data_IF_763607726068
#
_entry.id   IF_763607726068
#
_cell.length_a   1.000
_cell.length_b   1.000
_cell.length_c   1.000
_cell.angle_alpha   90.00
_cell.angle_beta   90.00
_cell.angle_gamma   90.00
#
_symmetry.space_group_name_H-M   'P 1'
#
loop_
_entity.id
_entity.type
_entity.pdbx_description
1 polymer ?
#
# COMPACT_ATOMS: atom_id res chain seq x y z
N UNK A 1 -52.62 -46.20 -8.39
CA UNK A 1 -52.00 -45.75 -6.99
C UNK A 1 -51.57 -46.51 -6.07
N UNK A 2 -49.86 -46.28 -6.34
CA UNK A 2 -48.90 -46.40 -5.21
C UNK A 2 -47.50 -45.78 -5.60
N UNK A 3 -46.53 -45.56 -4.48
CA UNK A 3 -45.34 -45.01 -4.57
C UNK A 3 -43.60 -45.54 -5.43
N UNK A 4 -43.24 -44.45 -5.87
CA UNK A 4 -41.92 -44.49 -5.33
C UNK A 4 -41.34 -43.59 -6.45
N UNK A 5 -41.10 -42.41 -6.37
CA UNK A 5 -40.02 -41.83 -7.01
C UNK A 5 -39.14 -41.86 -6.23
N UNK A 6 -38.22 -42.62 -6.35
CA UNK A 6 -36.79 -42.76 -6.11
C UNK A 6 -35.79 -42.37 -6.78
N UNK A 7 -35.17 -41.49 -6.29
CA UNK A 7 -33.84 -41.73 -6.65
C UNK A 7 -33.11 -40.06 -7.78
N UNK A 8 -31.99 -39.12 -6.50
CA UNK A 8 -31.33 -38.23 -7.29
C UNK A 8 -30.92 -37.03 -7.00
N UNK A 9 -31.51 -36.77 -5.95
CA UNK A 9 -31.31 -35.07 -6.00
C UNK A 9 -29.54 -34.90 -5.15
N UNK A 10 -28.79 -35.06 -6.15
CA UNK A 10 -27.17 -35.32 -5.81
C UNK A 10 -27.10 -33.99 -5.39
N UNK A 11 -26.44 -34.13 -3.73
CA UNK A 11 -26.03 -32.43 -3.30
C UNK A 11 -25.24 -32.08 -3.96
N UNK A 12 -26.11 -30.51 -4.76
CA UNK A 12 -24.96 -29.34 -5.50
C UNK A 12 -23.96 -29.01 -4.16
N UNK A 13 -23.09 -30.29 -3.84
CA UNK A 13 -21.88 -29.72 -3.36
C UNK A 13 -21.58 -28.54 -3.28
N UNK A 14 -22.10 -27.10 -2.45
CA UNK A 14 -21.69 -25.58 -3.10
C UNK A 14 -20.14 -25.67 -2.28
N UNK A 15 -19.91 -25.36 -3.35
CA UNK A 15 -18.26 -24.89 -3.50
C UNK A 15 -18.39 -23.93 -3.12
N UNK A 16 -18.19 -23.64 -2.04
CA UNK A 16 -18.04 -22.79 -1.23
C UNK A 16 -16.27 -22.32 -1.61
N UNK A 17 -16.17 -21.68 -3.06
CA UNK A 17 -15.19 -20.87 -2.95
C UNK A 17 -14.81 -20.05 -1.67
N UNK A 18 -14.33 -20.62 -0.72
CA UNK A 18 -13.11 -19.89 0.13
C UNK A 18 -12.47 -18.87 -0.79
N UNK A 19 -12.90 -18.46 -1.47
CA UNK A 19 -12.12 -17.21 -1.90
C UNK A 19 -11.15 -16.60 -1.01
N UNK A 20 -9.61 -16.64 -1.03
CA UNK A 20 -8.78 -15.96 0.24
C UNK A 20 -9.09 -14.24 -0.02
N UNK A 21 -10.02 -14.24 0.98
CA UNK A 21 -9.88 -12.51 0.84
C UNK A 21 -8.55 -11.54 0.99
N UNK A 22 -8.11 -11.34 -0.30
CA UNK A 22 -7.37 -10.72 -1.14
C UNK A 22 -7.04 -8.98 -0.08
N UNK A 23 -6.12 -9.09 0.80
CA UNK A 23 -6.15 -8.16 1.57
C UNK A 23 -5.40 -6.63 0.97
N UNK A 24 -4.35 -7.70 0.03
CA UNK A 24 -3.45 -7.08 -0.67
C UNK A 24 -3.85 -6.65 -2.12
N UNK A 25 -4.25 -5.76 -2.04
CA UNK A 25 -5.02 -5.25 -3.85
C UNK A 25 -3.49 -4.70 -4.57
N UNK A 26 -3.85 -4.78 -5.61
CA UNK A 26 -2.49 -3.93 -6.49
C UNK A 26 -2.62 -2.57 -6.67
N UNK A 27 -3.88 -1.91 -6.00
CA UNK A 27 -3.51 -0.32 -5.52
C UNK A 27 -2.56 0.15 -4.51
N UNK A 28 -2.61 -0.96 -3.42
CA UNK A 28 -2.35 -0.68 -2.15
C UNK A 28 -0.79 -1.13 -2.96
N UNK A 29 -0.19 -2.31 -3.25
CA UNK A 29 1.09 -2.31 -3.64
C UNK A 29 1.88 -0.92 -4.69
N UNK A 30 0.73 -0.78 -5.52
CA UNK A 30 1.66 0.67 -6.41
C UNK A 30 1.58 2.06 -5.28
N UNK A 31 0.35 2.23 -4.41
CA UNK A 31 1.01 3.00 -3.35
C UNK A 31 2.46 2.81 -2.58
N UNK A 32 2.24 1.69 -2.31
CA UNK A 32 3.61 1.77 -1.39
C UNK A 32 4.57 1.75 -2.04
N UNK A 33 5.14 1.16 -3.46
CA UNK A 33 5.82 1.31 -4.16
C UNK A 33 6.27 3.01 -4.80
N UNK A 34 5.35 3.74 -4.86
CA UNK A 34 5.44 5.17 -5.05
C UNK A 34 5.80 5.79 -3.78
N UNK A 35 5.15 5.39 -2.80
CA UNK A 35 5.90 5.98 -1.32
C UNK A 35 7.67 5.43 -1.18
N UNK A 36 8.27 3.82 -1.19
CA UNK A 36 9.64 3.79 -1.28
C UNK A 36 9.97 4.42 -2.37
N UNK A 37 9.66 4.82 -3.65
CA UNK A 37 10.35 5.83 -4.60
C UNK A 37 10.47 7.15 -4.07
N UNK A 38 9.69 7.70 -3.69
CA UNK A 38 10.00 9.40 -3.01
C UNK A 38 10.50 9.21 -2.08
N UNK A 39 10.43 7.78 -1.14
CA UNK A 39 11.76 8.27 0.03
C UNK A 39 12.98 8.05 -0.65
N UNK A 40 13.23 7.15 -1.70
CA UNK A 40 14.65 7.19 -2.30
C UNK A 40 15.26 8.21 -2.69
N UNK A 41 14.34 8.71 -3.75
CA UNK A 41 14.61 9.80 -4.08
C UNK A 41 14.85 11.03 -2.82
N UNK A 42 13.99 10.87 -1.65
CA UNK A 42 14.45 12.10 -0.82
C UNK A 42 15.54 11.74 -0.27
N UNK A 43 15.81 10.52 -0.02
CA UNK A 43 17.22 10.01 0.56
C UNK A 43 18.35 10.38 -0.04
N UNK A 44 18.34 10.05 -1.34
CA UNK A 44 19.44 10.04 -2.19
C UNK A 44 19.67 11.62 -2.52
N UNK A 45 18.57 12.76 -2.54
CA UNK A 45 18.98 14.16 -2.39
C UNK A 45 19.35 14.50 -1.75
N UNK A 46 18.62 14.26 -0.03
CA UNK A 46 19.16 14.94 0.73
C UNK A 46 19.63 14.48 2.29
N UNK A 47 19.40 13.27 2.69
CA UNK A 47 19.85 12.30 3.96
C UNK A 47 21.18 11.89 3.77
N UNK A 48 21.43 12.05 2.35
CA UNK A 48 22.86 11.41 2.26
C UNK A 48 23.70 12.50 2.13
N UNK A 49 23.57 13.77 2.14
CA UNK A 49 24.37 15.22 2.12
C UNK A 49 24.29 15.47 3.10
N UNK A 50 25.40 16.07 3.87
CA UNK A 50 25.25 16.72 5.09
C UNK A 50 25.07 18.35 4.71
N UNK A 51 24.41 18.80 5.23
CA UNK A 51 24.28 20.52 4.97
C UNK A 51 24.79 21.13 6.32
N UNK A 52 24.83 22.38 6.08
CA UNK A 52 25.92 23.23 7.01
C UNK A 52 25.09 23.53 8.12
N UNK A 53 24.89 24.57 8.49
CA UNK A 53 23.91 25.11 9.47
C UNK A 53 22.90 26.21 8.79
N UNK A 54 23.37 26.77 7.99
CA UNK A 54 22.48 27.43 7.07
C UNK A 54 21.55 26.44 5.87
N UNK A 55 21.66 25.30 5.71
CA UNK A 55 21.01 24.57 5.07
C UNK A 55 21.61 24.56 3.44
N UNK A 56 22.56 24.65 3.51
CA UNK A 56 23.48 24.90 1.99
C UNK A 56 24.57 23.80 1.86
N UNK A 57 24.48 23.38 1.02
CA UNK A 57 25.58 22.44 0.56
C UNK A 57 26.38 22.73 -0.56
N UNK A 58 27.52 22.97 -0.87
CA UNK A 58 28.32 23.05 -2.22
C UNK A 58 29.41 21.84 -2.26
N UNK A 59 28.27 21.74 -3.76
CA UNK A 59 29.30 20.97 -4.50
C UNK A 59 30.33 21.31 -5.01
N UNK A 60 31.52 21.24 -4.69
CA UNK A 60 32.47 21.89 -5.59
C UNK A 60 32.78 21.47 -6.95
N UNK A 61 32.48 20.11 -7.36
CA UNK A 61 32.58 19.47 -8.67
C UNK A 61 31.87 19.94 -9.43
N UNK A 62 30.56 20.46 -9.31
CA UNK A 62 29.58 21.23 -9.81
C UNK A 62 29.18 22.14 -9.79
N UNK A 63 29.82 22.69 -9.16
CA UNK A 63 29.68 24.42 -9.05
C UNK A 63 27.93 24.29 -8.50
N UNK A 64 27.12 24.03 -7.74
CA UNK A 64 25.97 23.73 -7.82
C UNK A 64 25.84 23.81 -6.34
N UNK A 65 24.94 24.95 -5.46
CA UNK A 65 24.34 25.01 -4.73
C UNK A 65 23.09 24.86 -4.43
N UNK A 66 23.18 23.95 -3.16
CA UNK A 66 22.02 23.18 -3.30
C UNK A 66 21.29 23.59 -1.78
N UNK A 67 19.99 24.19 -2.20
CA UNK A 67 19.52 24.42 -0.77
C UNK A 67 18.27 23.80 0.00
N UNK A 68 17.69 23.80 0.85
CA UNK A 68 16.78 23.38 1.55
C UNK A 68 15.27 23.43 1.15
N UNK A 69 15.32 23.34 -0.39
CA UNK A 69 13.60 23.43 -0.48
C UNK A 69 13.29 21.97 -0.69
N UNK A 70 13.75 20.71 -0.15
CA UNK A 70 13.86 19.77 -0.37
C UNK A 70 12.76 18.64 0.61
N UNK A 71 11.78 19.71 1.18
CA UNK A 71 10.52 19.15 2.16
C UNK A 71 9.71 18.88 1.04
N UNK A 72 9.00 19.55 -0.37
CA UNK A 72 8.83 19.04 -0.89
C UNK A 72 8.18 18.46 -1.40
N UNK A 73 9.79 16.84 -1.03
CA UNK A 73 9.53 15.83 -1.61
C UNK A 73 9.01 14.69 -0.33
N UNK A 74 9.16 15.18 0.80
CA UNK A 74 8.74 14.60 1.99
C UNK A 74 7.39 14.57 1.85
N UNK A 75 6.52 15.81 1.28
CA UNK A 75 4.95 15.67 1.08
C UNK A 75 4.73 14.81 0.53
N UNK A 76 5.01 14.21 -0.61
CA UNK A 76 4.30 13.42 -1.27
C UNK A 76 5.17 11.67 -0.93
N UNK A 77 5.60 11.94 -0.68
CA UNK A 77 6.23 10.66 0.18
C UNK A 77 5.65 9.75 1.59
N UNK A 78 5.44 11.28 2.37
CA UNK A 78 4.55 10.73 3.48
C UNK A 78 2.99 10.65 3.16
N UNK A 79 2.47 11.18 2.30
CA UNK A 79 0.85 11.56 1.58
C UNK A 79 0.72 10.09 1.01
N UNK A 80 1.93 9.46 -0.06
CA UNK A 80 1.74 8.03 -0.40
C UNK A 80 1.57 7.06 0.54
N UNK A 81 2.60 7.10 1.52
CA UNK A 81 2.10 6.11 2.79
C UNK A 81 0.86 6.52 3.21
N UNK A 82 0.36 7.25 3.88
CA UNK A 82 -0.61 7.15 4.21
C UNK A 82 -1.97 6.58 3.71
N UNK A 83 -2.24 7.11 2.63
CA UNK A 83 -2.97 6.71 1.82
C UNK A 83 -2.64 4.80 1.37
N UNK A 84 -1.72 4.25 1.52
CA UNK A 84 -1.18 3.41 1.68
C UNK A 84 -2.05 2.27 2.90
N UNK A 85 -1.48 2.84 3.92
CA UNK A 85 -2.03 2.95 5.29
C UNK A 85 -3.38 2.73 5.42
N UNK A 86 -4.30 3.80 4.96
CA UNK A 86 -5.78 4.01 4.98
C UNK A 86 -6.36 2.94 4.29
N UNK A 87 -5.29 2.54 2.86
CA UNK A 87 -6.67 1.46 1.69
C UNK A 87 -6.03 -0.09 3.01
N UNK A 88 -4.82 -0.37 3.31
CA UNK A 88 -4.75 -1.50 3.79
C UNK A 88 -5.89 -1.65 5.15
N UNK A 89 -5.76 -0.33 6.22
CA UNK A 89 -6.40 -0.36 7.13
C UNK A 89 -8.26 -0.47 7.05
N UNK A 90 -8.59 -0.06 5.83
CA UNK A 90 -10.39 -0.30 5.24
C UNK A 90 -10.18 -1.45 5.17
N UNK A 91 -9.50 -2.13 4.21
CA UNK A 91 -9.63 -3.39 3.87
C UNK A 91 -9.37 -4.27 4.89
N UNK A 92 -8.43 -4.18 6.20
CA UNK A 92 -8.26 -4.97 6.93
C UNK A 92 -9.70 -5.26 7.71
N UNK A 93 -10.46 -3.49 8.42
CA UNK A 93 -11.51 -3.85 9.14
C UNK A 93 -12.60 -4.14 8.59
N UNK A 94 -12.84 -4.07 7.17
CA UNK A 94 -13.88 -4.83 6.39
C UNK A 94 -13.54 -6.63 6.24
N UNK A 95 -12.61 -7.21 6.75
CA UNK A 95 -12.37 -8.47 6.47
C UNK A 95 -12.37 -8.71 7.70
N UNK A 96 -12.11 -8.03 9.02
CA UNK A 96 -13.19 -8.71 10.08
C UNK A 96 -14.16 -8.68 10.24
N UNK A 97 -14.98 -7.69 10.27
CA UNK A 97 -15.87 -7.59 10.50
C UNK A 97 -16.90 -8.76 9.90
N UNK A 98 -16.41 -8.97 8.45
CA UNK A 98 -17.21 -9.99 7.43
C UNK A 98 -16.87 -11.57 8.49
N UNK A 99 -15.12 -11.60 8.87
CA UNK A 99 -15.51 -12.68 9.88
C UNK A 99 -16.07 -12.90 11.47
N UNK A 100 -16.75 -11.67 11.98
CA UNK A 100 -17.69 -11.63 13.05
C UNK A 100 -18.95 -11.77 12.88
N UNK A 101 -18.93 -11.53 11.68
CA UNK A 101 -20.84 -11.50 11.33
C UNK A 101 -21.01 -13.20 10.76
N UNK A 102 -20.09 -14.06 10.70
CA UNK A 102 -19.64 -15.54 10.13
C UNK A 102 -19.90 -16.09 11.03
#
# INVERSE_FOLDING_TARGET
>A
MDARICGGVSPVKNAESERPVRVLTPGAVIALLLSVFFFWIWYERYLSIEFNELGRYYDAENHIVYTDAAFVWCLPAFGFLLLAIVILSYRLMLCRVNKGIA
#
